data_IF_198826367211
#
_entry.id   IF_198826367211
#
_cell.length_a   1.000
_cell.length_b   1.000
_cell.length_c   1.000
_cell.angle_alpha   90.00
_cell.angle_beta   90.00
_cell.angle_gamma   90.00
#
_symmetry.space_group_name_H-M   'P 1'
#
loop_
_entity.id
_entity.type
_entity.pdbx_description
1 polymer ?
#
# COMPACT_ATOMS: atom_id res chain seq x y z
N UNK A 1 -32.64 8.61 -6.80
CA UNK A 1 -31.11 8.64 -6.07
C UNK A 1 -29.98 9.32 -7.03
N UNK A 2 -29.77 10.76 -6.27
CA UNK A 2 -28.56 11.37 -6.86
C UNK A 2 -26.99 10.91 -6.74
N UNK A 3 -26.58 10.94 -7.94
CA UNK A 3 -24.66 10.44 -8.01
C UNK A 3 -24.80 11.51 -6.97
N UNK A 4 -24.10 11.31 -5.73
CA UNK A 4 -23.37 11.57 -4.96
C UNK A 4 -21.74 11.56 -5.42
N UNK A 5 -21.23 12.87 -6.03
CA UNK A 5 -20.21 13.11 -6.26
C UNK A 5 -18.98 12.25 -5.87
N UNK A 6 -17.83 11.62 -6.93
CA UNK A 6 -16.72 11.24 -6.74
C UNK A 6 -15.78 12.31 -5.91
N UNK A 7 -15.90 13.54 -6.54
CA UNK A 7 -15.20 14.63 -6.01
C UNK A 7 -15.64 14.70 -4.75
N UNK A 8 -16.51 14.35 -3.94
CA UNK A 8 -16.84 14.55 -2.15
C UNK A 8 -16.15 13.86 -1.52
N UNK A 9 -15.49 12.03 -1.57
CA UNK A 9 -14.97 11.54 -0.56
C UNK A 9 -13.80 11.65 -0.73
N UNK A 10 -13.19 12.48 -1.69
CA UNK A 10 -11.43 13.03 -2.00
C UNK A 10 -11.26 14.24 -0.99
N UNK A 11 -12.36 14.62 -0.60
CA UNK A 11 -11.97 16.01 0.34
C UNK A 11 -11.73 15.12 2.10
N UNK A 12 -11.89 13.56 2.18
CA UNK A 12 -11.73 13.11 3.27
C UNK A 12 -10.32 13.13 3.51
N UNK A 13 -9.59 12.93 2.83
CA UNK A 13 -8.05 13.16 3.24
C UNK A 13 -7.63 14.26 3.61
N UNK A 14 -8.31 15.58 3.61
CA UNK A 14 -8.19 16.69 4.56
C UNK A 14 -8.63 16.32 5.82
N UNK A 15 -9.77 15.25 6.43
CA UNK A 15 -9.66 15.18 7.88
C UNK A 15 -8.42 14.22 8.40
N UNK A 16 -7.40 13.79 7.46
CA UNK A 16 -6.32 13.11 7.60
C UNK A 16 -4.89 14.05 8.03
N UNK A 17 -5.24 15.42 7.80
CA UNK A 17 -4.27 16.64 7.51
C UNK A 17 -2.82 16.69 8.65
N UNK A 18 -3.13 15.98 9.94
CA UNK A 18 -2.18 16.01 10.52
C UNK A 18 -1.21 14.84 10.50
N UNK A 19 -1.85 13.87 10.35
CA UNK A 19 -1.12 12.47 9.43
C UNK A 19 -0.07 12.78 8.50
N UNK A 20 -0.78 14.08 7.35
CA UNK A 20 0.05 14.18 6.07
C UNK A 20 1.31 15.26 6.39
N UNK A 21 0.99 16.65 7.74
CA UNK A 21 1.68 17.54 7.73
C UNK A 21 2.79 17.10 8.67
N UNK A 22 2.70 16.31 9.96
CA UNK A 22 2.96 16.10 10.82
C UNK A 22 3.72 14.87 11.24
N UNK A 23 2.43 14.04 10.76
CA UNK A 23 3.75 12.27 10.89
C UNK A 23 4.12 11.88 9.69
N UNK A 24 3.96 12.51 8.09
CA UNK A 24 4.78 12.40 7.28
C UNK A 24 4.50 11.40 6.23
N UNK A 25 2.76 11.26 6.26
CA UNK A 25 1.95 10.35 5.42
C UNK A 25 2.00 11.04 3.95
N UNK A 26 2.08 10.39 3.29
CA UNK A 26 2.11 10.69 1.77
C UNK A 26 0.76 10.33 1.16
N UNK A 27 0.07 10.75 0.22
CA UNK A 27 -1.03 10.13 -0.70
C UNK A 27 -0.94 9.78 -2.16
N UNK A 28 -1.01 8.40 -1.95
CA UNK A 28 -1.35 8.10 -3.59
C UNK A 28 -1.85 8.19 -4.61
N UNK A 29 -2.32 9.15 -4.77
CA UNK A 29 -3.53 9.33 -5.42
C UNK A 29 -3.76 8.61 -6.48
N UNK A 30 -2.60 8.44 -7.45
CA UNK A 30 -2.73 7.59 -8.75
C UNK A 30 -3.43 5.97 -8.13
N UNK A 31 -3.28 5.95 -7.16
CA UNK A 31 -3.89 4.59 -6.71
C UNK A 31 -5.43 4.62 -6.02
N UNK A 32 -5.76 5.65 -6.13
CA UNK A 32 -7.37 5.74 -5.33
C UNK A 32 -8.39 4.93 -6.09
N UNK A 33 -9.53 4.37 -5.45
CA UNK A 33 -10.51 4.35 -6.19
C UNK A 33 -11.73 5.26 -5.47
N UNK A 34 -12.87 5.34 -6.03
CA UNK A 34 -14.14 6.14 -5.78
C UNK A 34 -14.66 5.83 -4.39
N UNK A 35 -14.29 5.00 -3.84
CA UNK A 35 -15.05 5.02 -2.09
C UNK A 35 -13.86 4.33 -1.38
N UNK A 36 -12.78 4.72 -1.07
CA UNK A 36 -11.23 4.37 -1.04
C UNK A 36 -10.42 5.17 -0.94
N UNK A 37 -10.02 5.85 0.11
CA UNK A 37 -8.40 6.71 -0.13
C UNK A 37 -7.53 5.87 0.74
N UNK A 38 -6.42 5.96 0.44
CA UNK A 38 -5.29 5.02 1.30
C UNK A 38 -3.98 6.39 1.59
N UNK A 39 -3.24 6.75 2.36
CA UNK A 39 -2.10 6.98 3.07
C UNK A 39 -0.98 5.95 3.29
N UNK A 40 -0.29 6.56 2.99
CA UNK A 40 1.05 5.80 2.87
C UNK A 40 2.47 6.30 3.77
N UNK A 41 2.84 5.70 4.86
CA UNK A 41 4.36 6.01 5.36
C UNK A 41 5.20 4.81 5.26
N UNK A 42 6.40 5.30 4.80
CA UNK A 42 7.60 4.40 5.04
C UNK A 42 8.04 4.33 6.19
N UNK A 43 8.30 3.23 6.70
CA UNK A 43 8.60 3.07 8.86
C UNK A 43 9.71 2.88 8.27
N UNK A 44 10.39 1.49 7.20
CA UNK A 44 11.86 0.82 7.60
C UNK A 44 12.01 -0.07 5.92
N UNK A 45 12.78 0.56 5.40
CA UNK A 45 13.46 -0.35 3.63
C UNK A 45 11.79 -0.41 3.29
N UNK A 46 11.93 -1.72 3.20
CA UNK A 46 9.82 -1.80 2.56
C UNK A 46 9.24 -1.91 3.15
N UNK A 47 8.98 -1.94 4.15
CA UNK A 47 7.49 -1.75 5.35
C UNK A 47 7.05 -0.12 5.31
N UNK A 48 5.86 -0.78 5.09
CA UNK A 48 4.81 0.49 5.35
C UNK A 48 4.13 0.39 6.23
N UNK A 49 3.14 1.67 7.08
CA UNK A 49 2.56 1.70 7.66
C UNK A 49 1.30 2.21 6.32
N UNK A 50 0.44 2.03 6.33
CA UNK A 50 -0.93 2.38 5.87
C UNK A 50 -2.21 2.52 6.12
N UNK A 51 -2.45 3.45 6.18
CA UNK A 51 -4.19 3.99 6.89
C UNK A 51 -4.92 3.97 5.30
N UNK A 52 -6.31 3.05 5.60
CA UNK A 52 -7.18 2.97 4.34
C UNK A 52 -8.26 3.46 4.91
N UNK A 53 -9.04 4.42 4.14
CA UNK A 53 -10.34 5.18 4.70
C UNK A 53 -11.24 4.63 3.49
N UNK A 54 -12.81 4.11 3.83
CA UNK A 54 -13.52 3.96 3.12
C UNK A 54 -14.99 3.88 3.35
N UNK A 55 -15.93 4.21 2.16
CA UNK A 55 -17.07 4.22 2.50
C UNK A 55 -18.19 2.94 1.42
N UNK A 56 -18.58 2.25 2.22
CA UNK A 56 -19.39 0.98 1.52
C UNK A 56 -20.69 1.59 1.06
N UNK A 57 -20.63 1.35 -0.47
CA UNK A 57 -21.35 1.39 -1.50
C UNK A 57 -22.76 0.92 -1.07
N UNK A 58 -22.74 -0.37 -0.50
CA UNK A 58 -24.02 -0.79 -0.03
C UNK A 58 -25.31 -0.16 0.88
N UNK A 59 -24.58 0.01 1.79
CA UNK A 59 -24.93 0.33 3.81
C UNK A 59 -24.26 1.66 3.71
N UNK A 60 -23.57 2.19 3.33
CA UNK A 60 -23.22 3.81 3.08
C UNK A 60 -22.01 3.82 4.36
N UNK A 61 -21.54 2.48 4.95
CA UNK A 61 -20.69 2.44 6.49
C UNK A 61 -19.41 3.35 6.48
N UNK A 62 -18.84 3.21 6.95
CA UNK A 62 -17.66 4.05 7.08
C UNK A 62 -16.55 3.24 7.50
N UNK A 63 -15.46 3.27 7.56
CA UNK A 63 -14.25 2.31 7.55
C UNK A 63 -13.21 2.80 7.62
N UNK A 64 -11.73 2.61 8.64
CA UNK A 64 -10.54 3.19 8.76
C UNK A 64 -10.27 2.06 8.97
N UNK A 65 -9.30 2.01 8.82
CA UNK A 65 -8.25 0.49 9.36
C UNK A 65 -6.72 1.23 9.14
N UNK A 66 -5.57 0.85 10.08
CA UNK A 66 -4.51 0.91 9.73
C UNK A 66 -3.80 -0.37 10.08
N UNK A 67 -2.72 0.05 8.79
CA UNK A 67 -2.01 -2.04 8.27
C UNK A 67 -0.64 -1.35 8.37
N UNK A 68 0.43 -2.23 8.95
CA UNK A 68 1.61 -2.12 8.71
C UNK A 68 2.15 -3.71 8.48
N UNK A 69 2.96 -3.38 7.11
CA UNK A 69 3.32 -4.73 6.18
C UNK A 69 4.48 -4.12 5.23
N UNK A 70 4.98 -5.01 4.48
CA UNK A 70 6.01 -5.23 3.22
C UNK A 70 5.27 -3.84 2.48
N UNK A 71 6.19 -3.43 1.16
CA UNK A 71 5.43 -2.71 0.58
C UNK A 71 4.55 -3.38 -0.78
N UNK A 72 3.31 -2.68 -0.48
CA UNK A 72 2.20 -3.17 -1.43
C UNK A 72 1.22 -2.53 -1.78
N UNK A 73 0.29 -2.78 -2.98
CA UNK A 73 -0.83 -1.53 -3.02
C UNK A 73 -1.13 -1.72 -1.79
N UNK A 74 -2.07 -0.58 -1.54
CA UNK A 74 -2.55 -0.06 -0.31
C UNK A 74 -4.23 -0.03 -0.77
N UNK A 75 -4.82 -1.50 -0.86
CA UNK A 75 -5.72 -1.60 -1.02
C UNK A 75 -6.32 -2.72 -0.20
N UNK A 76 -7.41 -3.45 -1.08
CA UNK A 76 -8.20 -4.89 -0.07
C UNK A 76 -7.50 -6.47 -0.60
N UNK A 77 -6.19 -5.91 -1.01
CA UNK A 77 -5.34 -6.97 -1.71
C UNK A 77 -4.35 -7.33 -0.31
N UNK A 78 -4.15 -6.16 0.45
CA UNK A 78 -3.78 -6.30 1.51
C UNK A 78 -3.95 -7.47 2.83
N UNK A 79 -4.75 -7.97 2.69
CA UNK A 79 -5.39 -8.93 3.39
C UNK A 79 -4.79 -10.01 3.41
N UNK A 80 -4.39 -10.53 2.00
CA UNK A 80 -4.32 -12.22 1.46
C UNK A 80 -3.34 -12.08 1.42
N UNK A 81 -2.19 -11.07 2.03
CA UNK A 81 -0.48 -11.44 2.41
C UNK A 81 -0.35 -11.41 3.66
N UNK A 82 -0.10 -12.63 4.34
CA UNK A 82 0.02 -13.16 5.56
C UNK A 82 0.88 -11.82 6.70
N UNK A 83 1.71 -11.04 5.71
CA UNK A 83 3.22 -10.24 6.52
C UNK A 83 2.38 -9.14 6.51
N UNK A 84 1.23 -8.66 6.29
CA UNK A 84 0.59 -7.65 6.71
C UNK A 84 -0.25 -7.47 8.08
N UNK A 85 -0.22 -6.72 8.94
CA UNK A 85 -0.31 -6.57 10.14
C UNK A 85 -1.99 -5.51 10.11
N UNK A 86 -2.94 -6.37 9.96
CA UNK A 86 -4.33 -4.87 10.19
C UNK A 86 -4.74 -5.05 11.52
N UNK A 87 -5.02 -3.57 11.47
CA UNK A 87 -5.78 -3.02 13.05
C UNK A 87 -6.84 -1.92 12.84
N UNK A 88 -8.01 -2.60 12.78
CA UNK A 88 -9.49 -1.49 12.85
C UNK A 88 -9.11 -0.45 13.75
N UNK A 89 -9.41 0.88 13.28
CA UNK A 89 -9.74 2.51 13.79
C UNK A 89 -10.91 2.02 14.25
N UNK A 90 -11.71 2.67 13.10
CA UNK A 90 -13.56 2.82 13.07
C UNK A 90 -14.17 2.05 12.81
N UNK A 91 -15.34 1.69 12.62
CA UNK A 91 -16.22 1.50 11.53
C UNK A 91 -17.70 1.93 12.49
N UNK A 92 -18.48 2.03 11.21
CA UNK A 92 -19.90 2.95 11.77
C UNK A 92 -21.02 3.03 10.41
N UNK A 93 -22.11 2.49 10.52
CA UNK A 93 -23.09 2.35 9.98
C UNK A 93 -23.86 3.52 9.45
N UNK A 94 -23.41 4.48 10.78
CA UNK A 94 -24.26 5.80 11.14
C UNK A 94 -23.49 6.82 10.61
N UNK A 95 -23.71 7.90 9.51
CA UNK A 95 -23.18 9.12 9.08
C UNK A 95 -22.97 9.90 10.19
N UNK A 96 -21.30 9.74 10.80
CA UNK A 96 -20.86 10.81 11.64
C UNK A 96 -19.87 11.70 10.89
N UNK A 97 -20.12 12.72 10.54
CA UNK A 97 -19.44 14.09 10.13
C UNK A 97 -18.06 13.61 11.15
N UNK A 98 -17.64 13.64 12.36
CA UNK A 98 -16.55 13.55 12.97
C UNK A 98 -15.65 12.47 12.69
N UNK A 99 -16.12 10.95 12.32
CA UNK A 99 -15.98 9.74 12.20
C UNK A 99 -14.41 9.52 12.05
N UNK A 100 -14.16 10.60 11.22
CA UNK A 100 -12.45 10.45 9.83
C UNK A 100 -11.60 10.97 10.96
N UNK A 101 -11.95 12.57 11.42
CA UNK A 101 -11.40 12.68 12.66
C UNK A 101 -11.08 12.22 13.75
N UNK A 102 -11.99 11.44 14.22
CA UNK A 102 -11.73 10.79 15.38
C UNK A 102 -10.63 9.25 14.97
N UNK A 103 -11.01 8.92 13.99
CA UNK A 103 -9.75 7.80 13.56
C UNK A 103 -8.53 8.38 13.20
N UNK A 104 -8.40 9.82 12.76
CA UNK A 104 -7.16 10.61 13.02
C UNK A 104 -6.67 10.93 14.27
N UNK A 105 -7.56 10.83 14.89
CA UNK A 105 -6.84 11.29 16.31
C UNK A 105 -6.46 9.97 17.20
N UNK A 106 -7.17 8.90 17.05
CA UNK A 106 -6.56 7.36 17.41
C UNK A 106 -5.47 6.69 16.89
N UNK A 107 -4.95 7.13 15.56
CA UNK A 107 -3.74 6.52 15.04
C UNK A 107 -2.88 7.59 15.38
N UNK A 108 -2.54 8.64 15.82
CA UNK A 108 -1.92 9.62 15.99
C UNK A 108 -1.58 9.27 17.58
N UNK A 109 -2.53 8.78 18.37
CA UNK A 109 -2.20 8.08 20.02
C UNK A 109 -1.24 6.67 19.59
N UNK A 110 -1.61 6.05 18.80
CA UNK A 110 -1.44 4.70 18.42
C UNK A 110 0.08 4.87 18.37
N UNK A 111 0.55 5.98 17.13
CA UNK A 111 1.77 5.99 16.72
C UNK A 111 2.79 6.79 17.96
N UNK A 112 2.36 7.76 18.41
CA UNK A 112 2.71 8.20 19.75
C UNK A 112 3.18 7.39 20.57
N UNK A 113 2.50 6.48 21.13
CA UNK A 113 2.71 5.04 21.82
C UNK A 113 3.62 4.30 21.50
N UNK A 114 3.97 4.52 20.33
CA UNK A 114 4.98 3.13 19.86
C UNK A 114 4.68 2.31 19.18
N UNK A 115 3.50 1.96 18.99
CA UNK A 115 2.61 0.78 18.74
C UNK A 115 2.82 0.54 16.93
N UNK A 116 3.65 1.29 16.19
CA UNK A 116 4.13 1.74 15.35
C UNK A 116 5.39 0.02 15.11
N UNK A 117 6.31 0.43 16.30
CA UNK A 117 7.71 -0.43 16.47
C UNK A 117 7.06 -2.46 16.30
N UNK A 118 6.01 -2.49 17.50
CA UNK A 118 5.44 -3.33 17.59
C UNK A 118 5.08 -4.42 16.08
N UNK A 119 4.14 -3.70 15.64
CA UNK A 119 3.30 -3.98 14.25
C UNK A 119 4.83 -4.14 13.53
N UNK A 120 5.43 -3.50 12.85
CA UNK A 120 6.48 -3.50 12.19
C UNK A 120 7.34 -4.83 12.45
N UNK A 121 8.06 -5.57 13.78
CA UNK A 121 8.17 -6.65 14.25
C UNK A 121 7.47 -8.02 14.09
N UNK A 122 6.17 -8.07 14.07
CA UNK A 122 5.17 -9.13 13.63
C UNK A 122 5.27 -9.23 12.43
N UNK A 123 4.81 -8.14 11.74
CA UNK A 123 5.11 -8.15 10.09
C UNK A 123 6.19 -8.52 9.73
N UNK A 124 7.57 -8.56 10.17
CA UNK A 124 8.68 -8.71 9.74
C UNK A 124 8.83 -10.67 9.75
N UNK A 125 8.25 -10.85 11.01
CA UNK A 125 8.45 -12.09 11.95
C UNK A 125 7.34 -12.90 10.60
N UNK A 126 5.73 -12.34 9.92
CA UNK A 126 5.16 -12.82 9.28
C UNK A 126 5.46 -13.30 7.86
N UNK A 127 6.48 -11.83 7.23
CA UNK A 127 6.91 -12.04 5.97
C UNK A 127 8.20 -12.82 6.09
N UNK A 128 9.37 -13.56 7.24
CA UNK A 128 10.13 -14.37 7.15
C UNK A 128 9.33 -16.25 7.70
N UNK A 129 8.32 -16.45 8.22
CA UNK A 129 7.76 -17.41 8.89
C UNK A 129 6.08 -17.04 8.89
N UNK A 130 5.97 -17.31 7.68
CA UNK A 130 4.06 -16.79 7.60
C UNK A 130 3.18 -18.00 8.37
N UNK A 131 2.46 -17.15 9.04
CA UNK A 131 1.65 -17.96 9.92
C UNK A 131 0.36 -18.76 9.01
N UNK A 132 0.30 -18.16 8.03
CA UNK A 132 -0.74 -18.72 6.37
C UNK A 132 0.35 -18.89 5.22
N UNK A 133 0.39 -19.67 5.21
CA UNK A 133 1.39 -20.06 3.79
C UNK A 133 0.16 -19.64 2.59
N UNK A 134 0.25 -18.79 1.96
CA UNK A 134 -1.02 -19.12 0.69
C UNK A 134 -0.07 -18.74 -0.60
N UNK A 135 -0.80 -18.92 -1.77
CA UNK A 135 -0.27 -18.33 -2.81
C UNK A 135 0.14 -17.30 -3.23
N UNK A 136 -0.49 -16.49 -2.84
CA UNK A 136 0.04 -14.74 -2.64
C UNK A 136 1.40 -14.59 -2.04
N UNK A 137 1.61 -14.94 -1.05
CA UNK A 137 2.78 -14.89 0.08
C UNK A 137 4.09 -15.74 -1.00
N UNK A 138 3.73 -17.06 -1.67
CA UNK A 138 4.77 -17.23 -2.09
C UNK A 138 5.11 -16.39 -3.47
N UNK A 139 3.93 -16.20 -4.55
CA UNK A 139 4.68 -15.29 -5.56
C UNK A 139 4.93 -13.93 -5.02
N UNK A 140 4.51 -13.44 -4.40
CA UNK A 140 5.08 -12.11 -3.64
C UNK A 140 6.98 -12.26 -3.18
N UNK A 141 6.94 -13.54 -2.48
CA UNK A 141 8.36 -13.15 -1.99
C UNK A 141 9.35 -13.92 -2.80
N UNK A 142 8.50 -14.93 -3.61
CA UNK A 142 9.55 -15.48 -4.74
C UNK A 142 9.86 -14.61 -5.65
N UNK A 143 8.55 -13.79 -6.54
CA UNK A 143 9.31 -12.85 -7.56
C UNK A 143 8.86 -11.94 -7.70
N UNK A 144 7.40 -11.10 -7.01
CA UNK A 144 7.27 -10.17 -7.03
C UNK A 144 8.32 -8.64 -6.41
N UNK A 145 8.16 -9.09 -4.92
CA UNK A 145 9.33 -8.20 -4.44
C UNK A 145 10.84 -8.46 -4.44
N UNK A 146 11.22 -9.34 -4.94
CA UNK A 146 12.77 -9.65 -5.50
C UNK A 146 12.98 -9.09 -6.65
N UNK A 147 11.82 -8.99 -7.60
CA UNK A 147 12.04 -8.46 -9.22
C UNK A 147 11.78 -6.51 -8.84
N UNK A 148 10.91 -6.61 -7.66
CA UNK A 148 10.93 -4.88 -7.16
C UNK A 148 12.60 -4.01 -6.75
N UNK A 149 13.05 -4.80 -6.20
CA UNK A 149 14.44 -4.48 -5.54
C UNK A 149 15.15 -4.56 -6.55
N UNK A 150 15.24 -5.43 -7.53
CA UNK A 150 16.08 -5.13 -8.84
C UNK A 150 15.91 -4.24 -9.60
N UNK A 151 14.40 -3.66 -9.93
CA UNK A 151 14.26 -2.47 -9.93
C UNK A 151 14.47 -1.49 -9.31
N UNK A 152 14.07 -1.13 -8.05
CA UNK A 152 15.02 -0.20 -6.97
C UNK A 152 16.45 -0.29 -7.69
N UNK A 153 17.20 -1.09 -7.44
CA UNK A 153 18.91 -0.81 -7.39
C UNK A 153 18.98 -0.70 -8.85
N UNK A 154 18.34 -1.33 -9.93
CA UNK A 154 18.78 -0.37 -11.48
C UNK A 154 18.67 1.01 -11.51
N UNK A 155 17.60 1.46 -10.94
CA UNK A 155 17.58 2.97 -10.82
C UNK A 155 18.36 3.66 -10.02
N UNK A 156 19.46 3.10 -9.15
CA UNK A 156 19.82 3.74 -8.26
C UNK A 156 19.48 3.92 -6.84
N UNK A 157 18.05 3.37 -6.66
CA UNK A 157 17.70 3.77 -5.12
C UNK A 157 16.98 5.27 -5.68
N UNK A 158 16.88 6.04 -6.35
CA UNK A 158 16.62 7.11 -6.80
C UNK A 158 15.02 7.56 -7.12
N UNK A 159 14.56 7.82 -6.17
CA UNK A 159 13.10 7.84 -5.68
C UNK A 159 12.40 9.14 -7.39
N UNK A 160 13.00 10.01 -7.54
CA UNK A 160 12.62 11.20 -8.75
C UNK A 160 12.38 9.71 -10.13
N UNK A 161 13.59 8.33 -10.35
CA UNK A 161 13.63 7.75 -11.35
C UNK A 161 11.99 7.25 -10.87
N UNK A 162 11.82 6.45 -10.08
CA UNK A 162 10.64 5.61 -9.90
C UNK A 162 9.52 6.19 -9.70
N UNK A 163 8.78 7.44 -9.45
CA UNK A 163 8.24 8.59 -9.77
C UNK A 163 7.77 8.63 -11.33
N UNK A 164 8.41 8.65 -11.68
CA UNK A 164 8.67 8.74 -13.31
C UNK A 164 7.95 7.45 -13.90
N UNK A 165 6.89 7.25 -14.65
CA UNK A 165 6.40 5.77 -15.18
C UNK A 165 6.92 5.58 -16.20
N UNK A 166 7.63 6.14 -17.29
CA UNK A 166 8.33 5.87 -18.64
C UNK A 166 9.75 5.53 -18.14
N UNK A 167 10.23 6.10 -16.82
CA UNK A 167 11.88 5.82 -16.26
C UNK A 167 11.81 4.13 -15.77
N UNK A 168 10.39 4.42 -15.18
CA UNK A 168 10.38 3.23 -14.32
C UNK A 168 10.27 1.82 -15.27
N UNK A 169 9.65 2.40 -16.46
CA UNK A 169 8.93 1.25 -17.12
C UNK A 169 10.16 0.85 -18.15
N UNK A 170 11.13 1.76 -18.47
CA UNK A 170 12.38 1.04 -18.99
C UNK A 170 12.84 0.26 -18.09
N UNK A 171 13.35 0.65 -16.96
CA UNK A 171 14.43 -0.71 -16.63
C UNK A 171 13.12 -1.87 -15.74
N UNK A 172 11.87 -1.92 -16.17
CA UNK A 172 11.08 -2.83 -15.57
C UNK A 172 11.49 -3.61 -16.94
N UNK A 173 11.53 -3.03 -18.11
CA UNK A 173 12.23 -3.90 -19.51
C UNK A 173 13.05 -4.85 -19.73
N UNK A 174 14.49 -3.77 -19.31
CA UNK A 174 15.62 -3.98 -19.00
C UNK A 174 16.00 -5.12 -18.19
N UNK A 175 15.45 -5.15 -17.07
CA UNK A 175 14.95 -6.23 -15.84
C UNK A 175 14.58 -7.54 -16.41
N UNK A 176 13.48 -7.50 -17.12
CA UNK A 176 12.40 -8.49 -17.38
C UNK A 176 13.03 -8.96 -18.59
N UNK A 177 14.42 -8.35 -19.27
CA UNK A 177 14.99 -9.53 -20.84
C UNK A 177 15.94 -10.01 -19.68
N UNK A 178 16.36 -9.78 -18.79
CA UNK A 178 17.84 -10.67 -18.05
C UNK A 178 17.20 -11.44 -16.80
N UNK A 179 15.70 -11.91 -17.06
CA UNK A 179 15.04 -13.10 -16.50
C UNK A 179 15.81 -14.29 -16.84
N UNK A 180 15.76 -15.09 -16.24
CA UNK A 180 16.55 -16.91 -16.21
C UNK A 180 15.49 -17.81 -15.27
N UNK A 181 15.86 -18.79 -15.76
CA UNK A 181 15.66 -20.38 -14.65
C UNK A 181 13.97 -20.02 -14.51
N UNK A 182 13.50 -20.50 -12.99
CA UNK A 182 12.04 -20.30 -12.78
C UNK A 182 11.60 -19.12 -13.34
N UNK A 183 12.53 -17.73 -12.53
CA UNK A 183 11.90 -16.30 -12.36
C UNK A 183 11.06 -16.21 -14.09
N UNK A 184 12.13 -16.50 -14.84
CA UNK A 184 11.44 -16.23 -16.64
C UNK A 184 10.61 -16.91 -16.70
N UNK A 185 10.01 -18.53 -16.27
CA UNK A 185 8.88 -19.21 -16.45
C UNK A 185 7.57 -18.06 -16.12
N UNK A 186 7.65 -17.66 -14.58
CA UNK A 186 6.40 -17.00 -13.96
C UNK A 186 6.38 -15.52 -14.55
N UNK A 187 7.47 -15.07 -15.30
CA UNK A 187 7.08 -13.27 -16.16
C UNK A 187 7.02 -13.46 -17.33
N UNK A 188 6.77 -14.82 -17.92
CA UNK A 188 6.51 -14.92 -19.32
C UNK A 188 4.77 -15.09 -19.02
N UNK A 189 4.56 -15.90 -18.23
CA UNK A 189 3.45 -15.99 -18.11
C UNK A 189 2.29 -14.95 -17.29
N UNK A 190 2.86 -14.45 -16.64
CA UNK A 190 2.34 -13.24 -15.88
C UNK A 190 2.31 -11.99 -17.76
N UNK A 191 3.44 -11.76 -17.94
CA UNK A 191 3.44 -10.68 -19.32
C UNK A 191 4.08 -9.82 -18.72
N UNK A 192 4.93 -8.99 -19.95
CA UNK A 192 5.57 -8.32 -19.45
C UNK A 192 4.42 -6.57 -19.22
N UNK A 193 3.67 -6.55 -20.16
CA UNK A 193 2.69 -5.30 -19.63
C UNK A 193 1.48 -5.37 -18.12
N UNK A 194 1.65 -6.95 -17.47
CA UNK A 194 0.90 -6.61 -16.23
C UNK A 194 2.09 -6.59 -14.87
N UNK A 195 3.79 -6.70 -15.20
CA UNK A 195 4.77 -7.32 -14.77
C UNK A 195 4.90 -5.65 -14.60
N UNK A 196 4.89 -4.40 -15.48
CA UNK A 196 5.05 -3.20 -15.43
C UNK A 196 3.91 -2.66 -14.58
N UNK A 197 2.86 -3.20 -14.57
CA UNK A 197 1.44 -2.55 -13.87
C UNK A 197 1.90 -2.41 -12.65
N UNK A 198 2.21 -3.83 -12.02
CA UNK A 198 2.51 -4.43 -11.03
C UNK A 198 3.34 -3.73 -10.50
N UNK A 199 4.95 -3.67 -10.96
CA UNK A 199 6.28 -3.01 -10.11
C UNK A 199 5.88 -1.87 -9.96
N UNK A 200 5.64 -0.99 -11.18
CA UNK A 200 5.41 0.41 -11.29
C UNK A 200 4.31 1.13 -9.95
N UNK A 201 3.40 0.25 -9.73
CA UNK A 201 2.96 0.41 -8.45
C UNK A 201 3.81 0.77 -7.33
N UNK A 202 4.39 -0.46 -7.09
CA UNK A 202 5.67 -0.53 -6.18
C UNK A 202 6.37 0.63 -6.09
N UNK A 203 7.25 0.62 -7.35
CA UNK A 203 8.14 1.96 -7.55
C UNK A 203 7.22 3.30 -7.34
N UNK A 204 6.28 3.57 -7.64
CA UNK A 204 5.63 4.91 -7.05
C UNK A 204 5.15 5.07 -5.75
N UNK A 205 4.50 4.44 -5.02
CA UNK A 205 4.32 4.16 -3.46
C UNK A 205 6.29 4.33 -2.63
N UNK A 206 7.07 3.59 -3.31
CA UNK A 206 8.53 4.00 -2.75
C UNK A 206 8.55 5.38 -3.06
N UNK A 207 8.65 6.18 -3.92
CA UNK A 207 8.77 7.01 -4.82
C UNK A 207 7.97 8.60 -3.55
N UNK A 208 7.02 8.14 -2.30
CA UNK A 208 6.28 9.41 -2.23
C UNK A 208 7.46 9.45 -1.20
#
# INVERSE_FOLDING_TARGET
>A
MKEKNTDDFRSVVAEFGNLINDFGFSCPEKLWYPNLISLSKNIEDIYYCYVIARVYKNDGSLETTLWVGPINRPDDGLENLSANIKMQIGYTQVLDPLFFQNCESKIITLIERGILKTLLKASQNELSHPSIQNRRYEVYTQYLLPFFLKVREAGGNDKSVMKDKKKCQALIENEFATLHSDEKVFFDQLGLKATQDKIWELCYIYSL
#
